data_IF_430937768978
#
_entry.id   IF_430937768978
#
_cell.length_a   1.000
_cell.length_b   1.000
_cell.length_c   1.000
_cell.angle_alpha   90.00
_cell.angle_beta   90.00
_cell.angle_gamma   90.00
#
_symmetry.space_group_name_H-M   'P 1'
#
loop_
_entity.id
_entity.type
_entity.pdbx_description
1 polymer ?
#
# COMPACT_ATOMS: atom_id res chain seq x y z
N UNK A 1 10.18 10.58 -17.13
CA UNK A 1 10.17 9.14 -18.04
C UNK A 1 9.10 9.08 -18.96
N UNK A 2 9.57 8.45 -19.96
CA UNK A 2 8.62 8.47 -20.94
C UNK A 2 7.32 7.10 -20.49
N UNK A 3 6.18 7.25 -21.41
CA UNK A 3 5.43 6.14 -21.00
C UNK A 3 5.68 4.67 -21.91
N UNK A 4 6.71 4.58 -23.30
CA UNK A 4 7.22 3.84 -23.25
C UNK A 4 8.15 3.07 -22.15
N UNK A 5 9.11 3.74 -21.89
CA UNK A 5 10.41 3.12 -20.96
C UNK A 5 9.52 2.97 -19.30
N UNK A 6 8.19 3.86 -19.36
CA UNK A 6 7.36 3.49 -18.16
C UNK A 6 7.18 1.75 -18.33
N UNK A 7 6.05 1.21 -19.57
CA UNK A 7 5.85 -0.05 -20.02
C UNK A 7 6.33 -0.97 -19.87
N UNK A 8 7.72 -0.59 -20.48
CA UNK A 8 8.71 -1.67 -20.76
C UNK A 8 9.38 -1.87 -19.37
N UNK A 9 9.54 -1.23 -18.21
CA UNK A 9 10.08 -1.40 -17.21
C UNK A 9 8.85 -2.18 -15.91
N UNK A 10 7.26 -1.81 -16.34
CA UNK A 10 6.25 -2.53 -15.57
C UNK A 10 6.53 -4.33 -16.56
N UNK A 11 6.44 -4.63 -18.04
CA UNK A 11 6.52 -5.61 -18.23
C UNK A 11 7.54 -6.33 -17.57
N UNK A 12 8.40 -5.52 -17.85
CA UNK A 12 10.20 -6.36 -17.11
C UNK A 12 9.51 -7.12 -15.74
N UNK A 13 9.29 -6.14 -14.57
CA UNK A 13 9.07 -6.69 -13.57
C UNK A 13 8.46 -7.29 -13.54
N UNK A 14 6.66 -7.72 -14.18
CA UNK A 14 5.67 -8.61 -13.95
C UNK A 14 6.74 -9.97 -15.15
N UNK A 15 7.45 -9.73 -15.84
CA UNK A 15 7.81 -11.27 -16.12
C UNK A 15 8.90 -11.97 -15.24
N UNK A 16 9.67 -10.98 -14.44
CA UNK A 16 10.61 -11.39 -13.37
C UNK A 16 9.67 -12.18 -12.08
N UNK A 17 8.94 -11.94 -11.87
CA UNK A 17 7.62 -11.48 -10.43
C UNK A 17 6.61 -12.80 -10.79
N UNK A 18 5.98 -12.65 -11.78
CA UNK A 18 4.66 -13.71 -12.25
C UNK A 18 4.46 -13.79 -13.90
N UNK A 19 5.76 -14.49 -14.31
CA UNK A 19 5.84 -15.00 -15.67
C UNK A 19 4.62 -15.49 -16.52
N UNK A 20 3.47 -16.47 -15.87
CA UNK A 20 2.47 -17.15 -16.24
C UNK A 20 1.67 -15.92 -16.98
N UNK A 21 1.05 -15.12 -16.19
CA UNK A 21 0.16 -14.01 -15.36
C UNK A 21 0.71 -13.40 -16.69
N UNK A 22 1.88 -12.69 -17.08
CA UNK A 22 2.68 -11.77 -17.77
C UNK A 22 2.13 -11.90 -18.86
N UNK A 23 2.58 -12.88 -19.70
CA UNK A 23 2.28 -13.41 -20.97
C UNK A 23 0.62 -13.57 -21.59
N UNK A 24 -0.22 -13.08 -20.83
CA UNK A 24 -1.57 -13.29 -20.97
C UNK A 24 -1.73 -11.78 -21.16
N UNK A 25 -0.96 -10.66 -20.68
CA UNK A 25 -1.34 -9.13 -21.03
C UNK A 25 -0.96 -8.31 -21.82
N UNK A 26 -2.45 -7.85 -22.13
CA UNK A 26 -2.12 -7.02 -23.74
C UNK A 26 -1.27 -5.78 -23.55
N UNK A 27 -1.10 -4.64 -24.47
CA UNK A 27 -0.26 -4.05 -24.60
C UNK A 27 -1.16 -2.75 -24.20
N UNK A 28 -2.29 -2.53 -24.22
CA UNK A 28 -3.40 -1.69 -23.86
C UNK A 28 -3.63 -2.01 -22.23
N UNK A 29 -3.53 -3.30 -21.19
CA UNK A 29 -3.44 -3.17 -19.77
C UNK A 29 -2.11 -3.32 -19.64
N UNK A 30 -1.08 -2.81 -20.20
CA UNK A 30 0.88 -2.43 -19.80
C UNK A 30 0.01 -1.14 -20.47
N UNK A 31 -0.29 -0.04 -21.21
CA UNK A 31 -0.48 1.14 -20.99
C UNK A 31 -1.19 1.92 -19.98
N UNK A 32 -2.03 1.09 -19.37
CA UNK A 32 -2.53 1.41 -18.25
C UNK A 32 -2.53 0.80 -16.91
N UNK A 33 -1.28 0.28 -16.74
CA UNK A 33 -0.61 0.05 -15.65
C UNK A 33 -0.32 0.77 -14.80
N UNK A 34 -0.39 0.96 -13.40
CA UNK A 34 0.17 2.43 -12.92
C UNK A 34 1.21 2.34 -12.93
N UNK A 35 1.86 3.28 -12.04
CA UNK A 35 3.57 3.67 -12.69
C UNK A 35 4.30 2.62 -11.08
N UNK A 36 3.69 2.36 -10.10
CA UNK A 36 3.88 1.98 -8.61
C UNK A 36 4.05 -0.02 -9.20
N UNK A 37 3.88 -0.12 -10.36
CA UNK A 37 4.07 -1.27 -10.81
C UNK A 37 5.41 -1.63 -11.11
N UNK A 38 6.02 -0.15 -11.88
CA UNK A 38 7.78 -0.26 -12.42
C UNK A 38 8.39 -0.31 -10.97
N UNK A 39 7.97 -0.44 -10.13
CA UNK A 39 8.72 -0.54 -8.87
C UNK A 39 9.62 -1.61 -8.45
N UNK A 40 10.88 -1.47 -8.20
CA UNK A 40 11.49 -2.64 -7.47
C UNK A 40 11.01 -3.01 -6.33
N UNK A 41 10.95 -4.64 -5.99
CA UNK A 41 10.22 -5.15 -4.83
C UNK A 41 10.20 -4.34 -3.78
N UNK A 42 11.46 -4.44 -3.37
CA UNK A 42 11.85 -3.20 -1.71
C UNK A 42 11.11 -2.28 -1.22
N UNK A 43 10.98 -1.64 -2.71
CA UNK A 43 10.09 0.14 -2.56
C UNK A 43 9.01 -0.66 -3.20
N UNK A 44 8.51 -1.52 -3.48
CA UNK A 44 7.14 -1.73 -3.63
C UNK A 44 6.73 -2.33 -2.31
N UNK A 45 6.86 -2.81 -1.42
CA UNK A 45 6.61 -3.37 -0.22
C UNK A 45 6.78 -2.36 0.60
N UNK A 46 7.80 -0.98 0.02
CA UNK A 46 7.79 -0.20 1.44
C UNK A 46 6.76 0.64 0.94
N UNK A 47 6.16 0.83 -0.09
CA UNK A 47 4.67 1.61 -0.56
C UNK A 47 3.73 0.82 -0.28
N UNK A 48 3.36 0.04 0.04
CA UNK A 48 2.74 -1.21 0.46
C UNK A 48 2.65 -1.00 2.09
N UNK A 49 3.53 -0.65 2.92
CA UNK A 49 3.74 -0.30 4.25
C UNK A 49 2.97 0.73 4.87
N UNK A 50 3.42 2.03 3.60
CA UNK A 50 3.52 3.14 3.58
C UNK A 50 1.28 3.54 3.58
N UNK A 51 1.26 2.45 2.50
CA UNK A 51 -0.37 2.67 1.86
C UNK A 51 -0.90 2.08 3.54
N UNK A 52 -0.95 0.91 3.61
CA UNK A 52 -1.37 0.44 5.00
C UNK A 52 -1.66 1.67 6.30
N UNK A 53 -0.36 1.88 6.51
CA UNK A 53 0.31 2.85 7.75
C UNK A 53 -1.17 4.18 7.75
N UNK A 54 -1.14 4.60 6.42
CA UNK A 54 -2.19 6.02 5.99
C UNK A 54 -3.49 5.29 6.17
N UNK A 55 -3.76 4.05 5.61
CA UNK A 55 -5.33 3.17 5.82
C UNK A 55 -5.53 3.09 7.42
N UNK A 56 -4.32 3.10 8.12
CA UNK A 56 -4.69 2.79 9.45
C UNK A 56 -4.49 4.07 10.22
N UNK A 57 -4.52 5.42 9.91
CA UNK A 57 -4.14 6.52 10.63
C UNK A 57 -5.24 6.80 11.32
N UNK A 58 -6.35 6.77 11.07
CA UNK A 58 -7.69 7.36 12.05
C UNK A 58 -7.47 5.97 13.12
N UNK A 59 -7.21 5.37 13.48
CA UNK A 59 -6.81 4.15 14.12
C UNK A 59 -5.77 4.67 15.46
N UNK A 60 -4.15 4.63 14.36
CA UNK A 60 -3.22 4.88 15.02
C UNK A 60 -3.26 6.44 15.84
N UNK A 61 -4.17 7.30 15.59
CA UNK A 61 -4.11 9.11 16.51
C UNK A 61 -4.60 8.61 17.58
N UNK A 62 -5.75 7.58 17.66
CA UNK A 62 -6.10 7.23 19.19
C UNK A 62 -5.56 6.03 19.87
N UNK A 63 -4.27 6.15 19.60
CA UNK A 63 -2.95 5.13 20.30
C UNK A 63 -2.04 5.78 21.23
N UNK A 64 -3.10 5.69 22.47
CA UNK A 64 -2.63 6.60 23.67
C UNK A 64 -1.44 5.67 24.27
N UNK A 65 -1.44 4.76 23.99
CA UNK A 65 -0.46 4.12 24.87
C UNK A 65 1.02 4.43 24.28
N UNK A 66 1.79 4.28 25.04
CA UNK A 66 3.73 5.03 25.06
C UNK A 66 3.79 3.68 24.15
N UNK A 67 3.96 2.63 24.71
CA UNK A 67 4.35 1.47 23.85
C UNK A 67 3.90 1.08 22.49
N UNK A 68 2.83 1.66 22.05
CA UNK A 68 2.28 1.59 20.71
C UNK A 68 2.83 2.25 19.90
N UNK A 69 2.98 3.87 20.52
CA UNK A 69 3.36 4.81 19.55
C UNK A 69 4.77 4.02 19.54
N UNK A 70 6.00 3.75 20.12
CA UNK A 70 7.37 3.55 20.39
C UNK A 70 7.33 2.32 18.98
N UNK A 71 6.40 1.17 19.15
CA UNK A 71 5.90 0.25 17.94
C UNK A 71 5.96 1.11 16.76
N UNK A 72 5.04 1.63 16.61
CA UNK A 72 4.58 2.22 15.52
C UNK A 72 6.13 3.68 14.99
N UNK A 73 6.50 3.74 15.55
CA UNK A 73 8.19 5.20 15.16
C UNK A 73 8.47 4.07 14.78
N UNK A 74 8.69 2.94 15.58
CA UNK A 74 10.19 1.62 14.81
C UNK A 74 10.13 1.03 13.82
N UNK A 75 8.38 0.94 13.15
CA UNK A 75 8.16 0.08 12.16
C UNK A 75 7.96 1.04 10.69
N UNK A 76 7.77 2.06 11.36
CA UNK A 76 7.84 3.27 10.05
C UNK A 76 8.57 3.85 9.88
N UNK A 77 9.53 4.30 10.83
CA UNK A 77 10.35 5.40 11.48
C UNK A 77 9.63 6.78 11.65
N UNK A 78 10.75 7.52 12.33
CA UNK A 78 10.75 8.87 12.75
C UNK A 78 9.46 10.12 11.77
N UNK A 79 10.62 9.71 10.63
CA UNK A 79 9.95 11.00 9.68
C UNK A 79 8.48 10.18 9.61
N UNK A 80 8.08 9.47 9.15
CA UNK A 80 6.85 9.19 8.39
C UNK A 80 5.80 8.71 9.47
N UNK A 81 6.57 8.37 10.57
CA UNK A 81 5.04 8.26 11.56
C UNK A 81 4.96 9.76 12.35
N UNK A 82 5.42 10.81 12.13
CA UNK A 82 4.87 12.36 12.55
C UNK A 82 3.90 12.36 11.24
N UNK A 83 4.48 12.64 10.17
CA UNK A 83 3.76 13.12 8.86
C UNK A 83 2.07 12.66 8.87
N UNK A 84 2.04 10.59 9.02
CA UNK A 84 0.82 10.22 9.23
C UNK A 84 0.15 10.45 10.21
N UNK A 85 0.70 10.82 11.27
CA UNK A 85 -0.09 11.12 12.37
C UNK A 85 -0.49 13.10 12.41
N UNK A 86 0.53 13.15 11.96
CA UNK A 86 -0.56 14.84 11.54
C UNK A 86 -0.98 14.68 10.08
N UNK A 87 -1.10 14.63 9.21
CA UNK A 87 -2.19 14.54 8.54
C UNK A 87 -3.67 14.82 8.93
N UNK A 88 -4.05 14.94 7.97
CA UNK A 88 -5.74 15.80 8.41
C UNK A 88 -6.34 14.68 8.11
N UNK A 89 -7.71 14.75 8.80
CA UNK A 89 -8.58 13.39 9.12
C UNK A 89 -9.06 13.36 7.79
N UNK A 90 -8.89 11.82 7.16
CA UNK A 90 -9.95 11.27 6.23
C UNK A 90 -11.14 11.30 5.96
N UNK A 91 -12.20 11.29 5.07
CA UNK A 91 -13.46 10.87 5.54
C UNK A 91 -13.41 9.55 5.57
N UNK A 92 -14.58 9.51 6.39
CA UNK A 92 -15.17 8.21 7.21
C UNK A 92 -14.78 7.15 6.40
N UNK A 93 -13.70 5.88 6.80
CA UNK A 93 -14.12 4.76 5.94
C UNK A 93 -15.04 3.74 5.83
N UNK A 94 -15.42 3.61 4.54
CA UNK A 94 -16.72 2.38 4.27
C UNK A 94 -16.40 1.35 5.34
N UNK A 95 -17.69 0.48 5.70
CA UNK A 95 -18.10 -0.42 6.44
C UNK A 95 -17.12 -1.31 6.32
N UNK A 96 -17.07 -2.53 6.86
CA UNK A 96 -16.26 -4.01 7.03
C UNK A 96 -14.38 -2.97 6.64
N UNK A 97 -13.93 -2.29 6.27
CA UNK A 97 -12.57 -1.36 6.61
C UNK A 97 -12.16 -1.36 8.32
N UNK A 98 -11.04 -1.59 8.52
CA UNK A 98 -10.47 -1.61 10.01
C UNK A 98 -10.14 -0.03 10.33
N UNK A 99 -11.58 0.89 11.33
CA UNK A 99 -11.99 1.94 11.47
C UNK A 99 -11.08 2.39 13.28
N UNK A 100 -11.84 1.22 13.56
CA UNK A 100 -11.47 1.47 15.17
C UNK A 100 -9.80 0.41 15.48
N UNK A 101 -9.33 1.24 16.74
CA UNK A 101 -8.30 0.34 16.93
C UNK A 101 -8.87 -0.74 17.05
N UNK A 102 -9.65 -1.61 17.90
CA UNK A 102 -10.33 -3.08 17.85
C UNK A 102 -10.14 -3.89 16.37
N UNK A 103 -10.18 -3.23 15.52
CA UNK A 103 -10.28 -4.25 14.38
C UNK A 103 -8.53 -4.33 13.66
N UNK A 104 -7.73 -3.61 14.53
CA UNK A 104 -6.46 -4.34 14.72
C UNK A 104 -5.97 -5.26 14.99
N UNK A 105 -5.38 -6.39 14.72
CA UNK A 105 -4.73 -7.12 15.23
C UNK A 105 -3.71 -6.99 16.50
N UNK A 106 -4.24 -7.24 17.84
CA UNK A 106 -2.47 -7.49 18.65
C UNK A 106 -1.05 -7.78 18.13
N UNK A 107 0.01 -7.03 18.11
CA UNK A 107 1.15 -6.92 18.00
C UNK A 107 1.70 -6.19 18.95
N UNK A 108 2.99 -7.18 18.98
CA UNK A 108 4.21 -6.82 20.07
C UNK A 108 5.51 -6.58 19.75
N UNK A 109 5.64 -6.58 18.61
CA UNK A 109 6.97 -6.52 17.58
C UNK A 109 6.59 -5.13 16.26
N UNK A 110 8.02 -4.41 16.58
CA UNK A 110 8.04 -3.69 15.06
C UNK A 110 7.60 -4.60 13.67
N UNK A 111 8.49 -5.30 13.70
CA UNK A 111 8.54 -6.12 12.83
C UNK A 111 6.62 -6.90 12.67
N UNK A 112 5.71 -7.25 13.10
CA UNK A 112 4.59 -7.89 12.90
C UNK A 112 3.61 -6.42 12.53
N UNK A 113 4.08 -5.68 13.32
CA UNK A 113 3.25 -4.21 12.50
C UNK A 113 3.85 -4.06 11.30
N UNK A 114 4.85 -3.60 11.08
CA UNK A 114 5.46 -3.48 9.41
C UNK A 114 4.50 -4.57 8.63
N UNK A 115 4.49 -5.44 8.77
CA UNK A 115 4.04 -6.80 8.20
C UNK A 115 2.45 -6.83 7.86
N UNK A 116 1.78 -6.21 9.35
CA UNK A 116 0.23 -6.09 8.87
C UNK A 116 0.16 -4.67 7.99
N UNK A 117 0.63 -3.83 8.23
CA UNK A 117 0.60 -2.81 7.50
C UNK A 117 1.37 -3.16 5.50
N UNK A 118 1.72 -3.55 5.81
CA UNK A 118 2.39 -3.84 4.26
C UNK A 118 1.00 -4.72 3.81
N UNK A 119 0.86 -5.76 4.36
CA UNK A 119 -0.78 -6.48 4.22
C UNK A 119 -1.90 -5.96 3.59
N UNK A 120 -2.00 -5.24 4.54
CA UNK A 120 -3.10 -4.02 4.73
C UNK A 120 -2.82 -2.94 3.44
N UNK A 121 -1.99 -2.26 3.18
CA UNK A 121 -1.39 -1.61 1.85
C UNK A 121 -1.72 -2.20 0.57
N UNK A 122 -0.70 -3.46 0.61
CA UNK A 122 -0.86 -4.61 -0.48
C UNK A 122 -2.60 -4.86 -0.72
N UNK A 123 -3.48 -4.96 0.13
CA UNK A 123 -4.92 -4.51 -0.39
C UNK A 123 -5.46 -3.48 -0.79
N UNK A 124 -5.03 -2.09 -0.40
CA UNK A 124 -4.96 -1.08 -1.07
C UNK A 124 -4.56 -1.40 -2.52
N UNK A 125 -3.34 -1.43 -2.56
CA UNK A 125 -2.73 -1.34 -4.00
C UNK A 125 -3.71 -2.17 -4.89
N UNK A 126 -3.82 -3.11 -4.41
CA UNK A 126 -4.72 -4.38 -5.32
C UNK A 126 -6.04 -3.74 -5.99
N UNK A 127 -7.14 -3.35 -4.57
CA UNK A 127 -8.26 -2.79 -4.54
C UNK A 127 -8.61 -1.72 -5.79
N UNK A 128 -7.15 -0.74 -6.16
CA UNK A 128 -6.68 0.27 -6.75
C UNK A 128 -6.75 -0.55 -8.49
N UNK A 129 -6.96 -1.88 -8.65
CA UNK A 129 -6.65 -2.57 -9.83
C UNK A 129 -7.94 -2.77 -9.97
N UNK A 130 -7.91 -2.79 -11.82
CA UNK A 130 -8.99 -3.36 -12.33
C UNK A 130 -8.44 -5.12 -12.19
N UNK A 131 -10.46 -5.54 -12.07
CA UNK A 131 -9.64 -7.60 -12.32
C UNK A 131 -9.48 -7.97 -13.35
N UNK A 132 -9.19 -8.88 -13.62
CA UNK A 132 -8.08 -9.69 -14.31
C UNK A 132 -6.66 -10.03 -14.78
N UNK A 133 -5.82 -10.04 -15.68
CA UNK A 133 -4.37 -10.71 -15.53
C UNK A 133 -3.23 -9.59 -14.83
N UNK A 134 -3.90 -8.28 -14.98
CA UNK A 134 -2.88 -7.07 -14.00
C UNK A 134 -2.92 -7.26 -12.53
N UNK A 135 -4.01 -7.72 -12.29
CA UNK A 135 -3.91 -7.62 -10.95
C UNK A 135 -3.69 -8.96 -10.57
N UNK A 136 -3.66 -10.07 -10.97
CA UNK A 136 -2.98 -11.10 -10.59
C UNK A 136 -1.79 -11.23 -11.06
N UNK A 137 -1.44 -10.33 -11.78
CA UNK A 137 0.20 -10.94 -11.61
C UNK A 137 0.68 -9.25 -10.55
N UNK A 138 0.09 -8.40 -10.22
CA UNK A 138 0.29 -7.57 -9.14
C UNK A 138 0.55 -8.25 -7.70
N UNK A 139 -0.71 -9.44 -7.37
CA UNK A 139 -0.65 -10.14 -6.15
C UNK A 139 0.85 -10.60 -5.81
N UNK A 140 0.95 -11.44 -7.07
CA UNK A 140 2.54 -12.46 -6.76
C UNK A 140 3.63 -11.35 -6.45
N UNK A 141 3.38 -10.00 -6.84
CA UNK A 141 4.76 -8.99 -6.50
C UNK A 141 4.90 -8.79 -5.09
N UNK A 142 3.17 -8.15 -4.63
CA UNK A 142 2.91 -8.05 -3.76
C UNK A 142 3.03 -9.11 -2.28
N UNK A 143 3.15 -10.07 -2.69
CA UNK A 143 2.93 -11.34 -1.35
C UNK A 143 1.57 -11.58 -1.16
N UNK A 144 1.48 -11.82 0.58
CA UNK A 144 0.50 -11.39 1.67
C UNK A 144 -0.15 -10.26 0.91
N UNK A 145 -1.82 -10.50 1.18
CA UNK A 145 -2.57 -9.52 1.47
C UNK A 145 -4.05 -9.82 2.06
N UNK A 146 -3.80 -8.61 2.91
CA UNK A 146 -4.90 -8.87 3.83
C UNK A 146 -6.06 -8.96 2.88
N UNK A 147 -6.94 -9.65 4.37
CA UNK A 147 -8.36 -10.23 3.63
C UNK A 147 -9.53 -9.11 3.68
N UNK A 148 -9.52 -7.57 2.66
CA UNK A 148 -10.24 -6.43 2.94
C UNK A 148 -10.96 -6.57 1.77
N UNK A 149 -12.15 -6.55 1.79
CA UNK A 149 -12.95 -5.70 0.90
C UNK A 149 -13.24 -4.34 0.52
N UNK A 150 -12.55 -3.29 -0.67
CA UNK A 150 -12.69 -2.14 -0.12
C UNK A 150 -13.35 -1.62 -1.75
N UNK A 151 -13.71 -0.97 -1.77
CA UNK A 151 -13.95 0.02 -3.06
C UNK A 151 -12.90 0.64 -3.51
N UNK A 152 -12.31 0.49 -4.69
CA UNK A 152 -11.43 1.43 -5.60
C UNK A 152 -11.39 2.56 -5.53
N UNK A 153 -12.23 2.98 -4.99
CA UNK A 153 -12.48 4.88 -4.71
C UNK A 153 -11.42 5.00 -3.72
N UNK A 154 -11.69 4.10 -2.56
CA UNK A 154 -10.90 4.30 -1.11
C UNK A 154 -9.25 4.00 -1.22
N UNK A 155 -9.35 2.60 -2.19
CA UNK A 155 -8.26 2.03 -2.11
C UNK A 155 -7.34 3.51 -3.10
N UNK A 156 -7.85 4.19 -4.34
CA UNK A 156 -7.59 5.11 -4.84
C UNK A 156 -6.83 6.47 -4.03
N UNK A 157 -7.69 6.72 -3.18
CA UNK A 157 -7.43 7.90 -2.25
C UNK A 157 -6.33 7.29 -1.22
N UNK A 158 -6.72 6.66 -0.62
CA UNK A 158 -5.43 6.07 0.26
C UNK A 158 -4.49 6.32 -0.73
N UNK A 159 -3.82 5.50 -1.82
CA UNK A 159 -2.34 5.75 -3.01
C UNK A 159 -2.08 6.81 -2.70
N UNK A 160 -3.40 8.11 -3.08
CA UNK A 160 -3.20 9.36 -3.68
C UNK A 160 -2.41 10.22 -2.40
N UNK A 161 -3.14 10.31 -1.36
CA UNK A 161 -2.41 10.80 -0.20
C UNK A 161 -0.77 10.38 0.44
N UNK A 162 -1.00 8.71 -0.09
CA UNK A 162 0.30 7.80 0.68
C UNK A 162 1.19 8.87 -0.07
N UNK A 163 1.15 9.02 -1.31
CA UNK A 163 2.06 10.05 -2.53
C UNK A 163 2.42 11.21 -2.25
N UNK A 164 1.17 11.83 -1.88
CA UNK A 164 1.54 13.17 -1.17
C UNK A 164 2.22 13.60 0.19
N UNK A 165 2.11 12.70 1.08
CA UNK A 165 2.48 12.73 2.46
C UNK A 165 4.03 12.38 2.35
N UNK A 166 4.56 11.44 1.23
CA UNK A 166 5.90 10.94 0.76
C UNK A 166 6.31 11.84 0.27
N UNK A 167 5.71 13.12 -0.48
CA UNK A 167 6.80 14.32 -1.37
C UNK A 167 7.13 15.00 -0.16
N UNK A 168 5.93 15.78 1.25
CA UNK A 168 6.24 16.17 1.94
C UNK A 168 7.60 15.63 3.06
N UNK A 169 7.51 14.28 3.01
CA UNK A 169 8.16 13.84 4.35
C UNK A 169 10.17 13.81 3.55
N UNK A 170 10.14 14.00 1.85
CA UNK A 170 11.19 14.00 1.02
C UNK A 170 12.04 15.39 0.68
N UNK A 171 10.78 16.23 1.07
CA UNK A 171 11.31 17.75 1.16
C UNK A 171 11.92 18.60 2.60
#
# INVERSE_FOLDING_TARGET
MTDRQLRAQVARRLLEDAPAEARTLTWAQLDAAPAWLALERSELLSLALRCGSVLAAPALRLWIAGPLRELARTALGVPWWRAVRDAQDWPPLPDGLPGGLSDWPDVSTPAALSQQFTEAGAAVLMAGLPHGSLRHAASRRLGPVAAWVMPQATALAVLHETLALQSRVAA
#
